data_IF_578640879097
#
_entry.id   IF_578640879097
#
_cell.length_a   1.000
_cell.length_b   1.000
_cell.length_c   1.000
_cell.angle_alpha   90.00
_cell.angle_beta   90.00
_cell.angle_gamma   90.00
#
_symmetry.space_group_name_H-M   'P 1'
#
loop_
_entity.id
_entity.type
_entity.pdbx_description
1 polymer ?
#
# COMPACT_ATOMS: atom_id res chain seq x y z
N UNK A 1 -11.97 18.38 5.22
CA UNK A 1 -11.41 18.04 6.57
C UNK A 1 -9.57 18.39 6.37
N UNK A 2 -8.93 18.19 7.11
CA UNK A 2 -7.65 18.78 7.36
C UNK A 2 -6.91 17.39 7.34
N UNK A 3 -6.17 16.46 6.76
CA UNK A 3 -5.62 15.43 6.60
C UNK A 3 -4.04 15.50 6.72
N UNK A 4 -3.31 14.58 7.68
CA UNK A 4 -1.61 14.16 8.14
C UNK A 4 -2.18 12.89 7.44
N UNK A 5 -1.26 12.88 6.30
CA UNK A 5 -0.93 11.39 5.40
C UNK A 5 0.38 11.24 5.49
N UNK A 6 0.83 10.26 6.17
CA UNK A 6 2.56 9.85 6.17
C UNK A 6 2.69 8.71 4.95
N UNK A 7 3.36 8.98 4.40
CA UNK A 7 3.50 8.20 3.67
C UNK A 7 3.39 8.40 2.13
N UNK A 8 3.00 9.82 2.16
CA UNK A 8 1.89 10.17 1.23
C UNK A 8 2.63 10.48 -0.24
N UNK A 9 4.52 10.46 -0.64
CA UNK A 9 4.98 10.74 -1.49
C UNK A 9 5.34 9.09 -2.11
N UNK A 10 4.83 7.42 -1.63
CA UNK A 10 4.54 6.53 -1.61
C UNK A 10 3.98 6.12 -2.75
N UNK A 11 3.61 4.61 -3.02
CA UNK A 11 2.28 4.54 -4.18
C UNK A 11 1.21 4.52 -3.66
N UNK A 12 0.75 3.98 -2.28
CA UNK A 12 -1.00 3.96 -1.98
C UNK A 12 -1.32 5.61 -1.71
N UNK A 13 -0.26 6.35 -0.47
CA UNK A 13 0.09 7.23 -0.15
C UNK A 13 -0.34 8.43 -1.17
N UNK A 14 0.43 8.20 -2.35
CA UNK A 14 0.39 9.55 -3.03
C UNK A 14 -1.17 9.10 -4.12
N UNK A 15 -1.73 7.77 -4.30
CA UNK A 15 -3.22 7.66 -4.59
C UNK A 15 -4.17 8.85 -3.67
N UNK A 16 -3.82 8.69 -1.83
CA UNK A 16 -4.88 9.04 -1.23
C UNK A 16 -4.86 10.76 -1.34
N UNK A 17 -3.56 10.89 -1.50
CA UNK A 17 -3.34 12.53 -1.14
C UNK A 17 -3.66 13.05 -2.59
N UNK A 18 -3.63 13.01 -3.50
CA UNK A 18 -4.14 13.17 -4.98
C UNK A 18 -5.70 13.38 -5.02
N UNK A 19 -6.51 12.64 -4.20
CA UNK A 19 -7.25 12.12 -4.71
C UNK A 19 -8.34 13.15 -3.26
N UNK A 20 -7.88 12.81 -2.22
CA UNK A 20 -8.40 13.85 -0.93
C UNK A 20 -7.99 15.16 -1.21
N UNK A 21 -6.41 15.75 -2.27
CA UNK A 21 -6.53 16.85 -2.49
C UNK A 21 -7.74 17.36 -3.79
N UNK A 22 -8.15 16.28 -4.55
CA UNK A 22 -9.50 16.95 -5.64
C UNK A 22 -10.97 17.17 -5.14
N UNK A 23 -11.01 15.99 -3.71
CA UNK A 23 -12.16 16.03 -2.89
C UNK A 23 -12.49 17.19 -2.35
N UNK A 24 -11.22 18.26 -2.51
CA UNK A 24 -11.33 19.50 -1.36
C UNK A 24 -10.80 19.47 -0.01
N UNK A 25 -10.50 18.69 -0.05
CA UNK A 25 -9.85 18.27 1.56
C UNK A 25 -7.95 18.61 1.59
N UNK A 26 -7.83 19.31 3.03
CA UNK A 26 -6.87 19.83 2.63
C UNK A 26 -5.42 19.11 3.43
N UNK A 27 -4.88 18.61 2.80
CA UNK A 27 -3.43 17.97 3.00
C UNK A 27 -2.28 18.14 3.10
N UNK A 28 -1.60 17.48 4.42
CA UNK A 28 -0.26 17.54 4.89
C UNK A 28 0.65 16.10 4.58
N UNK A 29 1.43 15.91 3.70
CA UNK A 29 1.54 15.21 2.99
C UNK A 29 3.28 14.76 4.07
N UNK A 30 3.13 13.93 4.47
CA UNK A 30 4.48 13.94 5.79
C UNK A 30 5.17 12.58 5.02
N UNK A 31 6.12 12.60 4.55
CA UNK A 31 7.42 11.66 4.12
C UNK A 31 8.71 11.89 4.25
N UNK A 32 9.67 10.72 4.29
CA UNK A 32 11.07 10.77 4.88
C UNK A 32 11.70 10.15 3.14
N UNK A 33 10.86 10.28 2.11
CA UNK A 33 11.66 10.26 0.65
C UNK A 33 12.88 8.76 0.58
N UNK A 34 12.33 8.17 1.31
CA UNK A 34 13.07 7.01 1.08
C UNK A 34 13.31 6.33 -0.58
N UNK A 35 13.94 5.32 -1.03
CA UNK A 35 13.81 4.64 -1.95
C UNK A 35 12.89 4.34 -2.63
N UNK A 36 11.14 4.24 -2.09
CA UNK A 36 10.38 4.20 -3.08
C UNK A 36 9.76 5.61 -2.63
N UNK A 37 9.81 6.36 -2.42
CA UNK A 37 8.90 7.95 -2.24
C UNK A 37 9.24 8.32 -2.92
N UNK A 38 8.75 9.54 -3.78
CA UNK A 38 8.93 10.58 -4.92
C UNK A 38 7.55 11.48 -4.94
N UNK A 39 8.34 13.01 -5.17
CA UNK A 39 7.31 13.92 -4.81
C UNK A 39 6.90 14.26 -6.50
N UNK A 40 7.21 13.07 -7.57
CA UNK A 40 6.97 13.43 -8.68
C UNK A 40 5.28 12.22 -9.03
N UNK A 41 4.96 11.42 -7.82
CA UNK A 41 4.00 10.95 -7.53
C UNK A 41 2.84 11.89 -6.76
N UNK A 42 2.75 13.11 -6.64
CA UNK A 42 1.90 13.91 -6.57
C UNK A 42 1.88 15.31 -7.32
N UNK A 43 3.26 14.97 -8.34
CA UNK A 43 3.32 16.52 -8.83
C UNK A 43 1.75 17.32 -9.29
N UNK A 44 0.62 16.80 -9.88
CA UNK A 44 -0.16 16.98 -10.51
C UNK A 44 -0.99 17.78 -9.15
N UNK A 45 -0.76 17.91 -7.83
CA UNK A 45 -1.43 18.48 -6.73
C UNK A 45 -0.57 19.33 -5.92
N UNK A 46 0.77 19.27 -6.52
CA UNK A 46 1.86 20.05 -5.69
C UNK A 46 1.29 21.54 -5.95
N UNK A 47 0.98 22.13 -6.83
CA UNK A 47 0.68 23.61 -6.73
C UNK A 47 -0.53 23.92 -5.88
N UNK A 48 -1.86 23.09 -5.49
CA UNK A 48 -2.46 23.21 -4.87
C UNK A 48 -2.60 24.10 -3.71
N UNK A 49 -3.72 24.67 -3.55
CA UNK A 49 -3.61 25.65 -1.95
C UNK A 49 -3.67 25.31 -0.97
N UNK A 50 -4.73 23.47 -1.03
CA UNK A 50 -4.47 22.01 -0.31
C UNK A 50 -3.74 21.31 -0.01
N UNK A 51 -2.54 21.70 -0.47
CA UNK A 51 -1.37 20.93 -0.62
C UNK A 51 -0.38 21.53 0.56
N UNK A 52 0.43 20.51 1.48
CA UNK A 52 1.41 20.84 1.60
C UNK A 52 2.43 19.85 2.06
N UNK A 53 3.68 19.89 1.85
CA UNK A 53 4.54 18.81 2.22
C UNK A 53 5.68 19.04 3.30
N UNK A 54 5.88 17.84 4.56
CA UNK A 54 6.25 18.10 5.62
C UNK A 54 7.43 16.49 5.37
N UNK A 55 9.04 17.10 5.05
CA UNK A 55 10.07 16.09 5.04
C UNK A 55 10.14 16.03 6.31
N UNK A 56 10.08 14.59 6.98
CA UNK A 56 10.23 14.38 8.24
C UNK A 56 10.64 12.62 8.20
N UNK A 57 11.05 11.85 9.08
CA UNK A 57 10.26 10.86 9.75
C UNK A 57 9.72 10.63 10.59
N UNK A 58 8.98 9.42 10.35
CA UNK A 58 7.84 9.13 11.37
C UNK A 58 8.58 8.15 12.89
N UNK A 59 10.11 8.17 12.98
CA UNK A 59 10.38 7.95 14.31
C UNK A 59 10.99 9.01 14.99
N UNK A 60 11.13 10.39 14.40
CA UNK A 60 11.43 11.79 14.91
C UNK A 60 10.24 12.10 15.69
N UNK A 61 10.70 12.12 16.72
CA UNK A 61 9.30 11.94 18.12
C UNK A 61 9.02 13.78 17.72
N UNK A 62 10.06 14.93 17.67
CA UNK A 62 10.10 16.11 17.89
C UNK A 62 9.66 16.70 16.58
N UNK A 63 10.03 16.43 15.17
CA UNK A 63 9.55 16.81 13.93
C UNK A 63 7.86 16.37 14.04
N UNK A 64 7.24 15.45 14.89
CA UNK A 64 5.75 14.76 14.53
C UNK A 64 5.09 15.68 15.78
N UNK A 65 5.38 16.28 16.93
CA UNK A 65 5.07 16.76 17.50
C UNK A 65 4.89 18.78 16.93
N UNK A 66 6.02 18.85 16.62
CA UNK A 66 6.22 20.44 15.81
C UNK A 66 5.08 20.47 14.57
N UNK A 67 5.00 19.13 13.83
CA UNK A 67 4.04 19.34 12.30
C UNK A 67 2.76 18.91 13.20
N UNK A 68 2.28 18.39 13.92
CA UNK A 68 1.37 18.45 14.48
C UNK A 68 0.55 19.57 14.81
N UNK A 69 1.18 20.24 15.80
CA UNK A 69 0.98 21.93 16.53
C UNK A 69 1.00 22.39 15.49
N UNK A 70 1.85 22.82 14.25
CA UNK A 70 1.90 23.76 13.45
C UNK A 70 0.54 23.65 12.52
N UNK A 71 -0.27 22.85 12.33
CA UNK A 71 -0.80 22.22 11.26
C UNK A 71 -2.43 21.48 11.82
N UNK A 72 -2.60 21.37 12.79
CA UNK A 72 -3.84 20.83 13.56
C UNK A 72 -4.61 20.61 12.74
N UNK A 73 -3.91 18.76 12.42
CA UNK A 73 -5.26 17.74 11.28
C UNK A 73 -6.41 17.57 12.46
N UNK A 74 -7.45 17.01 11.23
CA UNK A 74 -8.36 16.73 12.18
C UNK A 74 -8.43 15.64 11.98
N UNK A 75 -7.46 14.61 11.33
CA UNK A 75 -7.11 13.13 11.27
C UNK A 75 -5.75 13.10 10.96
N UNK A 76 -5.36 11.65 11.01
CA UNK A 76 -4.05 11.36 10.66
C UNK A 76 -4.40 9.76 9.75
N UNK A 77 -3.61 9.70 8.35
CA UNK A 77 -3.92 8.46 8.01
C UNK A 77 -2.47 8.16 7.99
N UNK A 78 -2.04 7.17 8.18
CA UNK A 78 -0.99 6.09 9.19
C UNK A 78 -0.58 5.59 7.60
N UNK A 79 -0.21 5.95 6.51
CA UNK A 79 -0.04 5.22 5.58
C UNK A 79 1.89 4.36 5.41
N UNK A 80 2.98 5.57 6.19
CA UNK A 80 4.42 4.94 6.17
C UNK A 80 4.53 3.65 6.38
N UNK A 81 5.77 2.93 5.86
CA UNK A 81 5.67 1.82 6.12
C UNK A 81 7.21 1.22 5.31
N UNK A 82 7.63 0.66 5.56
CA UNK A 82 8.38 -0.53 5.11
C UNK A 82 7.89 -2.10 4.17
N UNK A 83 7.63 -1.85 2.88
CA UNK A 83 6.61 -2.93 2.39
C UNK A 83 7.17 -3.75 1.79
N UNK A 84 8.35 -3.83 1.17
CA UNK A 84 8.75 -4.80 0.48
C UNK A 84 9.03 -6.45 0.99
N UNK A 85 8.07 -7.39 1.00
CA UNK A 85 8.85 -8.88 1.53
C UNK A 85 9.93 -9.07 1.92
N UNK A 86 10.87 -9.24 0.56
CA UNK A 86 11.83 -9.20 0.25
C UNK A 86 12.89 -9.13 0.50
N UNK A 87 13.06 -7.54 0.76
CA UNK A 87 13.67 -6.54 1.49
C UNK A 87 13.66 -6.81 2.90
N UNK A 88 12.82 -7.32 3.23
CA UNK A 88 12.74 -8.10 4.74
C UNK A 88 13.00 -8.88 5.83
N UNK A 89 13.50 -9.85 4.11
CA UNK A 89 13.93 -11.11 4.34
C UNK A 89 15.69 -10.74 4.55
N UNK A 90 16.16 -9.57 3.76
CA UNK A 90 17.68 -9.43 3.64
C UNK A 90 17.80 -8.42 4.70
N UNK A 91 16.62 -7.63 5.09
CA UNK A 91 16.99 -6.78 6.11
C UNK A 91 16.27 -5.94 7.08
N UNK A 92 15.70 -7.13 7.97
CA UNK A 92 14.31 -6.98 8.65
C UNK A 92 14.33 -5.48 9.70
N UNK A 93 15.70 -5.10 10.36
CA UNK A 93 15.86 -4.21 11.05
C UNK A 93 15.34 -2.62 10.70
N UNK A 94 15.25 -2.59 9.33
CA UNK A 94 14.33 -1.39 8.73
C UNK A 94 13.13 -1.40 8.62
N UNK A 95 12.28 -2.82 9.07
CA UNK A 95 11.06 -3.21 9.20
C UNK A 95 10.64 -3.10 10.39
N UNK A 96 11.13 -3.15 11.49
CA UNK A 96 11.11 -3.15 12.91
C UNK A 96 11.26 -2.04 13.74
N UNK A 97 12.42 -0.86 12.84
CA UNK A 97 12.20 0.38 13.25
C UNK A 97 10.81 1.38 12.76
N UNK A 98 11.08 1.15 11.51
CA UNK A 98 9.91 2.29 10.57
C UNK A 98 8.37 1.66 10.83
N UNK A 99 8.28 0.26 11.20
CA UNK A 99 6.77 -0.51 11.06
C UNK A 99 6.53 -0.36 12.83
N UNK A 100 7.64 -0.76 13.45
CA UNK A 100 6.90 -0.90 15.16
C UNK A 100 7.50 0.56 15.81
N UNK A 101 8.38 0.85 15.53
CA UNK A 101 9.12 2.31 16.40
C UNK A 101 8.50 3.30 16.18
N UNK A 102 8.27 3.31 14.71
CA UNK A 102 7.74 4.48 13.52
C UNK A 102 6.32 4.64 13.97
N UNK A 103 5.78 3.54 14.36
CA UNK A 103 4.24 3.95 14.65
C UNK A 103 3.85 4.22 16.17
N UNK A 104 4.34 3.35 16.85
CA UNK A 104 4.58 4.00 18.13
C UNK A 104 4.91 5.40 18.50
N UNK A 105 5.84 6.12 17.98
CA UNK A 105 5.85 7.29 17.87
C UNK A 105 4.65 7.97 17.54
N UNK A 106 4.10 7.84 15.88
CA UNK A 106 3.31 8.40 15.77
C UNK A 106 1.65 8.45 16.68
N UNK A 107 1.72 7.15 17.25
CA UNK A 107 0.86 7.12 18.49
C UNK A 107 1.08 7.74 19.59
N UNK A 108 2.18 8.07 19.81
CA UNK A 108 2.37 8.45 21.22
C UNK A 108 2.14 10.02 20.93
N UNK A 109 2.67 10.57 19.87
CA UNK A 109 2.49 12.01 19.21
C UNK A 109 1.05 12.51 18.79
N UNK A 110 -0.11 11.68 18.12
CA UNK A 110 -1.46 11.83 18.17
C UNK A 110 -1.76 11.61 19.64
N UNK A 111 -1.82 10.80 20.32
CA UNK A 111 -2.13 11.00 21.46
C UNK A 111 -1.93 12.57 22.42
N UNK A 112 -1.01 12.26 22.34
CA UNK A 112 -0.80 14.04 23.13
C UNK A 112 -1.09 15.24 22.32
N UNK A 113 -1.23 15.31 21.13
CA UNK A 113 -1.79 16.14 20.41
C UNK A 113 -3.70 16.13 20.88
N UNK A 114 -3.81 14.72 20.84
CA UNK A 114 -5.41 14.90 20.97
C UNK A 114 -5.76 15.42 22.45
N UNK A 115 -5.04 14.61 23.16
CA UNK A 115 -5.18 14.90 24.66
C UNK A 115 -5.54 16.77 24.48
N UNK A 116 -4.12 17.58 24.02
CA UNK A 116 -4.10 19.25 24.37
C UNK A 116 -4.89 20.02 23.53
N UNK A 117 -5.91 19.29 22.66
CA UNK A 117 -6.76 19.99 22.01
C UNK A 117 -8.62 19.39 22.49
N UNK A 118 -8.12 19.15 23.55
CA UNK A 118 -9.82 18.52 24.44
C UNK A 118 -10.04 17.53 23.97
N UNK A 119 -9.65 16.40 23.67
CA UNK A 119 -9.77 14.96 23.29
C UNK A 119 -11.30 15.21 22.30
N UNK A 120 -11.12 15.71 20.94
CA UNK A 120 -12.65 15.87 20.04
C UNK A 120 -12.82 14.65 19.68
N UNK A 121 -13.86 14.08 19.66
CA UNK A 121 -14.73 12.94 19.37
C UNK A 121 -14.43 12.93 17.74
N UNK A 122 -14.36 13.82 16.96
CA UNK A 122 -14.38 13.77 15.22
C UNK A 122 -12.99 13.17 15.61
N UNK A 123 -12.29 13.68 16.31
CA UNK A 123 -10.78 13.01 15.77
C UNK A 123 -10.31 11.73 15.64
N UNK A 124 -9.46 11.46 14.01
CA UNK A 124 -9.36 9.76 14.06
C UNK A 124 -8.04 9.73 13.16
N UNK A 125 -7.09 8.69 14.35
CA UNK A 125 -6.01 7.92 13.45
C UNK A 125 -6.35 6.80 13.03
N UNK A 126 -6.46 6.67 11.73
CA UNK A 126 -6.43 5.32 10.70
C UNK A 126 -5.29 4.93 10.44
N UNK A 127 -4.92 3.73 10.41
CA UNK A 127 -3.69 2.68 10.47
C UNK A 127 -4.36 1.63 9.53
N UNK A 128 -3.34 1.98 8.68
CA UNK A 128 -3.20 1.69 6.91
C UNK A 128 -2.17 0.19 7.10
N UNK A 129 -2.78 -0.96 7.42
CA UNK A 129 -2.58 -2.85 7.05
C UNK A 129 -2.28 -3.05 6.11
N UNK A 130 -2.18 -4.83 6.17
CA UNK A 130 -2.22 -5.48 4.80
C UNK A 130 -3.01 -6.87 5.39
N UNK A 131 -3.13 -7.38 4.33
CA UNK A 131 -3.72 -9.20 4.89
C UNK A 131 -2.80 -10.18 5.24
N UNK A 132 -1.66 -9.72 4.85
CA UNK A 132 -0.48 -10.74 5.32
C UNK A 132 -0.50 -10.99 6.49
N UNK A 133 -0.71 -10.09 7.67
CA UNK A 133 -1.28 -10.13 8.89
C UNK A 133 -1.75 -11.45 9.36
N UNK A 134 -2.43 -12.18 8.26
CA UNK A 134 -3.53 -13.21 8.34
C UNK A 134 -3.13 -14.49 8.18
N UNK A 135 -1.63 -14.33 7.37
CA UNK A 135 -1.07 -15.67 7.16
C UNK A 135 -1.70 -16.24 6.12
N UNK A 136 -1.05 -17.27 5.92
CA UNK A 136 -1.87 -18.21 4.38
C UNK A 136 -2.85 -19.34 4.35
N UNK A 137 -3.52 -18.86 3.65
CA UNK A 137 -5.08 -19.80 3.33
C UNK A 137 -4.50 -21.41 2.67
N UNK A 138 -5.34 -21.81 3.05
CA UNK A 138 -5.36 -23.14 2.10
C UNK A 138 -6.55 -22.47 0.53
N UNK A 139 -6.39 -23.98 -0.21
CA UNK A 139 -7.90 -23.45 -0.92
C UNK A 139 -8.47 -22.88 -0.59
N UNK A 140 -9.48 -22.83 0.08
CA UNK A 140 -10.68 -22.33 -0.03
C UNK A 140 -10.83 -21.36 1.38
N UNK A 141 -11.27 -20.38 2.10
CA UNK A 141 -11.86 -19.50 2.79
C UNK A 141 -11.52 -18.21 2.58
N UNK A 142 -11.83 -17.36 3.10
CA UNK A 142 -11.25 -15.93 3.33
C UNK A 142 -10.70 -15.77 4.71
N UNK A 143 -9.68 -14.26 4.83
CA UNK A 143 -9.80 -13.60 5.96
C UNK A 143 -10.60 -12.70 6.61
N UNK A 144 -11.32 -12.90 7.71
CA UNK A 144 -12.50 -12.03 8.16
C UNK A 144 -11.55 -10.87 8.95
N UNK A 145 -12.06 -9.83 9.45
CA UNK A 145 -11.48 -8.85 10.81
C UNK A 145 -11.37 -9.61 11.90
N UNK A 146 -11.93 -10.28 12.29
CA UNK A 146 -11.90 -11.54 13.53
C UNK A 146 -10.59 -12.89 13.07
N UNK A 147 -10.44 -12.85 12.06
CA UNK A 147 -9.15 -14.16 11.91
C UNK A 147 -8.40 -14.06 12.54
N UNK A 148 -7.45 -14.79 13.48
CA UNK A 148 -6.27 -14.45 13.96
C UNK A 148 -5.33 -14.02 13.24
N UNK A 149 -4.44 -12.99 13.90
CA UNK A 149 -3.15 -13.23 13.00
C UNK A 149 -1.78 -13.81 13.03
N UNK A 150 -1.50 -14.77 12.12
CA UNK A 150 -0.22 -15.49 11.33
C UNK A 150 0.70 -15.40 10.66
N UNK A 151 1.50 -14.25 11.07
CA UNK A 151 2.10 -13.58 9.88
C UNK A 151 3.24 -14.45 9.83
N UNK A 152 4.21 -14.60 8.82
CA UNK A 152 4.99 -15.47 7.85
C UNK A 152 6.37 -14.87 7.62
N UNK A 153 6.34 -13.86 7.94
CA UNK A 153 7.92 -13.03 7.05
C UNK A 153 7.98 -11.59 8.31
N UNK A 154 9.44 -11.09 7.89
CA UNK A 154 9.70 -10.20 8.60
C UNK A 154 8.68 -9.21 8.69
N UNK A 155 8.28 -8.48 7.28
CA UNK A 155 7.38 -7.58 7.19
C UNK A 155 6.06 -7.52 7.74
N UNK A 156 5.30 -9.01 7.50
CA UNK A 156 3.80 -8.92 8.26
C UNK A 156 3.94 -8.89 9.50
N UNK A 157 4.76 -9.77 10.02
CA UNK A 157 5.16 -9.39 11.65
C UNK A 157 5.35 -8.58 12.22
N UNK A 158 6.01 -7.08 11.27
CA UNK A 158 6.23 -5.83 11.45
C UNK A 158 4.51 -5.24 11.79
N UNK A 159 3.92 -5.43 10.70
CA UNK A 159 2.48 -4.97 10.37
C UNK A 159 2.02 -5.30 11.58
N UNK A 160 1.66 -6.80 11.71
CA UNK A 160 1.09 -7.47 12.94
C UNK A 160 1.00 -6.81 14.00
N UNK A 161 2.49 -6.77 14.66
CA UNK A 161 2.79 -5.86 15.73
C UNK A 161 2.77 -4.35 15.85
N UNK A 162 2.49 -3.58 14.63
CA UNK A 162 1.91 -2.05 14.76
C UNK A 162 0.60 -2.10 14.74
N UNK A 163 -0.31 -2.92 14.54
CA UNK A 163 -1.80 -3.25 14.51
C UNK A 163 -2.46 -3.52 16.01
N UNK A 164 -1.32 -4.08 16.61
CA UNK A 164 -1.50 -4.65 17.81
C UNK A 164 -1.21 -3.40 18.81
N UNK A 165 -0.21 -2.45 18.31
CA UNK A 165 0.09 -1.00 19.29
C UNK A 165 -0.93 -0.28 19.00
N UNK A 166 -1.68 -0.06 17.85
CA UNK A 166 -2.77 1.06 17.75
C UNK A 166 -4.16 0.24 18.43
N UNK A 167 -4.43 -0.93 18.28
CA UNK A 167 -5.65 -1.79 19.25
C UNK A 167 -5.25 -1.32 20.52
N UNK A 168 -4.02 -1.70 21.33
CA UNK A 168 -3.72 -1.41 22.53
C UNK A 168 -3.80 0.52 23.10
N UNK A 169 -3.30 1.12 21.97
CA UNK A 169 -3.88 2.49 22.40
C UNK A 169 -4.90 3.03 22.49
N UNK A 170 -6.19 2.27 21.47
CA UNK A 170 -7.61 2.65 21.59
C UNK A 170 -7.93 1.87 23.43
N UNK A 171 -7.88 0.86 23.48
CA UNK A 171 -8.78 0.42 24.46
C UNK A 171 -7.57 1.05 25.96
N UNK A 172 -6.43 1.13 26.16
CA UNK A 172 -5.48 1.37 27.29
C UNK A 172 -5.85 3.09 27.33
N UNK A 173 -6.19 4.15 26.06
CA UNK A 173 -6.33 5.61 26.08
C UNK A 173 -7.09 6.31 25.81
N UNK A 174 -7.97 4.86 24.57
CA UNK A 174 -9.35 5.59 24.10
C UNK A 174 -9.15 6.73 22.82
N UNK A 175 -7.58 6.72 22.26
CA UNK A 175 -7.48 7.45 20.90
C UNK A 175 -8.11 6.55 20.18
N UNK A 176 -9.33 7.50 19.53
CA UNK A 176 -10.06 7.15 18.25
C UNK A 176 -9.27 6.70 17.24
N UNK A 177 -8.93 5.34 17.14
CA UNK A 177 -8.28 4.80 15.86
C UNK A 177 -9.75 3.97 15.14
N UNK A 178 -8.73 4.17 13.78
CA UNK A 178 -9.72 3.00 12.87
C UNK A 178 -8.75 2.08 12.20
N UNK A 179 -8.61 0.90 11.59
CA UNK A 179 -7.70 -0.22 11.27
C UNK A 179 -8.40 -0.44 9.80
N UNK A 180 -7.67 -0.62 9.10
CA UNK A 180 -7.74 -1.44 7.69
C UNK A 180 -6.51 -2.05 7.17
N UNK A 181 -7.41 -3.20 6.89
CA UNK A 181 -5.99 -3.77 6.29
C UNK A 181 -6.98 -4.85 4.45
N UNK A 182 -5.83 -4.25 3.68
CA UNK A 182 -5.96 -4.72 2.30
C UNK A 182 -5.46 -5.66 1.52
N UNK A 183 -5.77 -5.91 0.55
CA UNK A 183 -5.25 -6.92 -0.66
C UNK A 183 -4.26 -6.30 -1.51
N UNK A 184 -3.71 -6.91 -2.05
CA UNK A 184 -2.60 -6.49 -2.95
C UNK A 184 -2.94 -5.68 -4.11
N UNK A 185 -2.25 -4.04 -4.08
CA UNK A 185 -2.76 -3.18 -4.96
C UNK A 185 -1.86 -3.39 -5.80
N UNK A 186 -1.98 -2.37 -7.36
CA UNK A 186 -1.64 -2.51 -8.57
C UNK A 186 -2.29 -1.04 -8.94
N UNK A 187 -1.40 -0.59 -9.77
CA UNK A 187 -2.00 0.69 -10.43
C UNK A 187 -1.10 1.91 -10.95
N UNK A 188 -1.25 3.52 -11.65
CA UNK A 188 -0.79 4.09 -11.73
C UNK A 188 0.86 4.23 -10.22
N UNK A 189 1.88 4.68 -10.76
CA UNK A 189 2.71 4.98 -9.50
C UNK A 189 3.50 3.44 -8.66
N UNK A 190 3.05 2.72 -9.40
CA UNK A 190 3.82 1.84 -8.43
C UNK A 190 5.14 1.52 -8.11
N UNK A 191 5.69 1.03 -7.23
CA UNK A 191 7.26 1.33 -7.35
C UNK A 191 7.72 -0.04 -8.36
N UNK A 192 8.68 0.25 -9.36
CA UNK A 192 8.76 -0.90 -10.01
C UNK A 192 9.84 -2.15 -9.77
N UNK A 193 9.56 -2.21 -8.20
CA UNK A 193 10.24 -3.62 -7.43
C UNK A 193 9.24 -4.59 -7.51
N UNK A 194 7.51 -4.03 -7.65
CA UNK A 194 7.07 -5.20 -7.48
C UNK A 194 6.15 -5.43 -8.61
N UNK A 195 5.54 -6.87 -8.50
CA UNK A 195 5.38 -7.65 -10.00
C UNK A 195 4.63 -7.42 -10.46
N UNK A 196 3.77 -6.43 -10.97
CA UNK A 196 3.31 -6.32 -12.14
C UNK A 196 4.01 -4.71 -12.82
N UNK A 197 4.53 -4.35 -11.98
CA UNK A 197 6.03 -2.97 -13.25
C UNK A 197 6.91 -3.81 -13.10
N UNK A 198 7.31 -4.93 -12.86
CA UNK A 198 8.54 -5.41 -12.87
C UNK A 198 8.01 -6.20 -14.00
N UNK A 199 6.87 -7.07 -14.58
CA UNK A 199 6.43 -7.24 -15.58
C UNK A 199 6.46 -6.53 -17.21
N UNK A 200 5.19 -5.59 -16.88
CA UNK A 200 5.65 -4.02 -17.76
C UNK A 200 6.92 -3.68 -18.29
N UNK A 201 8.02 -3.72 -17.54
CA UNK A 201 9.30 -3.00 -17.66
C UNK A 201 9.80 -4.09 -18.46
N UNK A 202 9.95 -5.40 -17.53
CA UNK A 202 10.91 -6.42 -18.59
C UNK A 202 10.19 -6.41 -19.60
N UNK A 203 9.08 -6.59 -20.23
CA UNK A 203 8.19 -6.96 -21.17
C UNK A 203 8.82 -6.00 -22.33
N UNK A 204 8.60 -4.99 -21.95
CA UNK A 204 8.90 -3.50 -23.14
C UNK A 204 10.40 -3.77 -23.28
N UNK A 205 11.76 -3.86 -22.68
CA UNK A 205 12.78 -3.97 -22.11
C UNK A 205 13.24 -5.07 -23.49
N UNK A 206 12.08 -6.47 -23.30
CA UNK A 206 12.87 -7.60 -24.41
C UNK A 206 13.28 -8.14 -23.41
N UNK A 207 13.18 -8.57 -21.78
CA UNK A 207 13.96 -9.08 -20.71
C UNK A 207 13.05 -10.03 -20.18
N UNK A 208 13.49 -11.20 -19.69
CA UNK A 208 12.53 -12.55 -18.97
C UNK A 208 11.93 -12.02 -17.88
N UNK A 209 10.75 -12.17 -18.04
CA UNK A 209 9.49 -12.17 -17.16
C UNK A 209 9.54 -13.32 -15.66
N UNK A 210 10.24 -12.91 -14.80
CA UNK A 210 10.09 -13.83 -13.79
C UNK A 210 8.97 -14.43 -12.80
N UNK A 211 9.26 -15.60 -12.93
CA UNK A 211 8.03 -15.66 -11.81
C UNK A 211 8.10 -16.90 -11.12
N UNK A 212 7.97 -16.55 -9.53
CA UNK A 212 7.96 -17.17 -9.02
C UNK A 212 7.50 -19.15 -8.83
N UNK A 213 8.16 -19.93 -8.24
CA UNK A 213 7.66 -20.95 -8.46
C UNK A 213 7.07 -22.02 -9.80
N UNK A 214 6.02 -22.13 -9.54
CA UNK A 214 4.64 -22.92 -11.00
C UNK A 214 4.33 -21.54 -10.69
N UNK A 215 4.18 -20.23 -10.16
CA UNK A 215 3.00 -19.41 -10.43
C UNK A 215 1.68 -19.51 -10.05
N UNK A 216 1.36 -20.56 -9.26
CA UNK A 216 0.23 -20.97 -9.09
C UNK A 216 0.10 -20.20 -7.43
N UNK A 217 0.36 -19.70 -6.84
CA UNK A 217 0.37 -18.29 -5.96
C UNK A 217 -0.52 -17.59 -5.99
N UNK A 218 -1.67 -17.41 -5.11
CA UNK A 218 -3.54 -16.70 -5.23
C UNK A 218 -3.67 -15.76 -4.64
N UNK A 219 -3.33 -14.12 -5.06
CA UNK A 219 -3.64 -12.95 -4.71
C UNK A 219 -4.82 -12.08 -4.99
N UNK A 220 -5.97 -11.91 -4.17
CA UNK A 220 -6.55 -10.51 -4.18
C UNK A 220 -6.16 -9.57 -4.84
N UNK A 221 -6.29 -8.71 -5.75
CA UNK A 221 -5.70 -7.81 -6.06
C UNK A 221 -6.53 -6.57 -6.24
N UNK A 222 -6.34 -5.60 -5.44
CA UNK A 222 -7.14 -4.05 -5.37
C UNK A 222 -6.32 -2.95 -6.51
N UNK A 223 -7.15 -2.27 -7.03
CA UNK A 223 -6.84 -1.58 -8.02
C UNK A 223 -6.54 0.57 -6.71
N UNK A 224 -5.79 0.60 -7.15
CA UNK A 224 -5.10 1.80 -5.84
C UNK A 224 -5.62 2.84 -5.72
N UNK A 225 -6.53 3.35 -6.71
CA UNK A 225 -7.77 4.21 -6.81
C UNK A 225 -8.94 3.75 -5.99
N UNK A 226 -9.40 2.65 -6.22
CA UNK A 226 -10.58 2.18 -5.25
C UNK A 226 -9.80 1.92 -3.89
N UNK A 227 -8.59 1.91 -3.86
CA UNK A 227 -8.60 1.93 -2.38
C UNK A 227 -8.17 3.01 -1.79
N UNK A 228 -7.82 4.01 -2.23
CA UNK A 228 -7.71 5.11 -1.97
C UNK A 228 -9.08 6.12 -1.62
N UNK A 229 -10.13 5.82 -2.33
CA UNK A 229 -11.82 5.68 -2.20
C UNK A 229 -11.90 4.85 -0.63
N UNK A 230 -12.00 3.57 -0.73
CA UNK A 230 -12.33 3.11 0.61
C UNK A 230 -11.60 3.62 1.68
N UNK A 231 -10.23 3.91 2.06
CA UNK A 231 -9.36 4.86 3.18
C UNK A 231 -9.83 6.13 2.89
N UNK A 232 -10.16 7.02 2.38
CA UNK A 232 -10.90 8.18 2.72
C UNK A 232 -12.52 8.10 3.14
N UNK A 233 -13.35 7.27 2.43
CA UNK A 233 -14.45 6.67 3.04
C UNK A 233 -14.26 6.17 4.76
N UNK A 234 -13.30 5.41 4.54
CA UNK A 234 -13.47 4.70 6.15
C UNK A 234 -12.62 5.95 7.50
N UNK A 235 -11.95 6.84 6.96
CA UNK A 235 -11.13 7.84 7.72
C UNK A 235 -12.59 8.81 7.93
N UNK A 236 -13.50 9.17 6.96
CA UNK A 236 -14.79 9.89 7.54
C UNK A 236 -16.16 9.33 8.18
N UNK A 237 -16.13 8.46 8.23
CA UNK A 237 -17.28 7.23 8.57
C UNK A 237 -17.15 5.98 9.10
N UNK A 238 -15.61 5.50 9.25
CA UNK A 238 -15.65 4.49 9.73
C UNK A 238 -15.64 4.60 11.43
N UNK A 239 -16.30 3.43 12.11
CA UNK A 239 -16.83 2.76 13.49
C UNK A 239 -15.29 3.34 14.43
N UNK A 240 -14.85 4.11 15.20
CA UNK A 240 -13.97 4.04 16.42
C UNK A 240 -13.84 3.39 16.86
N UNK A 241 -12.54 2.52 16.91
CA UNK A 241 -12.07 0.73 17.11
C UNK A 241 -12.37 -0.18 16.35
N UNK A 242 -12.76 -0.27 14.81
CA UNK A 242 -13.12 -1.16 14.59
C UNK A 242 -12.06 -1.33 13.26
N UNK A 243 -11.68 -2.63 12.95
CA UNK A 243 -10.99 -2.58 12.00
C UNK A 243 -11.62 -2.84 10.25
N UNK A 244 -11.53 -3.15 9.31
CA UNK A 244 -12.37 -2.92 8.20
C UNK A 244 -11.25 -3.93 6.98
N UNK A 245 -11.52 -4.74 6.35
CA UNK A 245 -10.80 -5.25 5.38
C UNK A 245 -11.40 -4.71 4.21
N UNK A 246 -10.62 -4.34 3.44
CA UNK A 246 -10.34 -3.95 2.06
C UNK A 246 -9.75 -5.13 0.64
N UNK A 247 -11.07 -5.69 0.37
CA UNK A 247 -10.23 -6.57 -1.02
C UNK A 247 -10.76 -6.25 -2.13
N UNK A 248 -10.22 -6.77 -3.23
CA UNK A 248 -10.98 -6.13 -4.44
C UNK A 248 -11.79 -7.18 -5.30
N UNK A 249 -11.80 -8.01 -4.60
CA UNK A 249 -12.72 -9.42 -4.92
C UNK A 249 -12.43 -9.99 -6.41
N UNK A 250 -11.30 -10.04 -6.68
CA UNK A 250 -10.00 -10.26 -7.72
C UNK A 250 -9.17 -11.23 -7.63
N UNK A 251 -9.43 -12.74 -6.95
CA UNK A 251 -8.50 -13.23 -7.13
C UNK A 251 -7.49 -14.00 -8.41
N UNK A 252 -6.64 -14.06 -8.50
CA UNK A 252 -5.83 -14.35 -9.57
C UNK A 252 -4.47 -15.62 -9.14
N UNK A 253 -4.18 -16.15 -9.88
CA UNK A 253 -3.10 -16.46 -9.76
C UNK A 253 -1.87 -15.45 -10.04
N UNK A 254 -0.59 -15.71 -9.86
CA UNK A 254 0.58 -15.01 -10.60
C UNK A 254 0.58 -15.45 -12.03
N UNK A 255 0.39 -16.48 -12.40
CA UNK A 255 1.09 -16.83 -13.94
C UNK A 255 -0.43 -16.14 -14.10
N UNK A 256 -1.66 -16.32 -14.06
CA UNK A 256 -2.85 -15.87 -15.02
C UNK A 256 -2.82 -14.56 -14.75
N UNK A 257 -1.86 -13.58 -13.80
CA UNK A 257 -2.28 -12.43 -14.15
C UNK A 257 -0.70 -11.87 -15.18
N UNK A 258 0.12 -12.41 -14.81
CA UNK A 258 1.03 -11.93 -16.01
C UNK A 258 1.05 -12.46 -17.19
N UNK A 259 0.43 -13.80 -17.36
CA UNK A 259 -0.23 -13.85 -18.90
C UNK A 259 -1.29 -12.53 -19.43
N UNK A 260 -2.45 -12.32 -18.20
CA UNK A 260 -2.85 -11.23 -18.60
C UNK A 260 -2.06 -9.73 -19.04
N UNK A 261 -1.22 -9.26 -18.16
CA UNK A 261 -0.35 -8.05 -18.99
C UNK A 261 0.55 -8.76 -20.20
N UNK A 262 0.32 -9.56 -20.35
CA UNK A 262 1.32 -9.83 -21.47
C UNK A 262 0.38 -9.82 -22.76
N UNK A 263 -0.95 -10.33 -22.51
CA UNK A 263 -2.16 -9.98 -23.27
C UNK A 263 -2.79 -8.71 -23.71
N UNK A 264 -2.32 -7.99 -22.49
CA UNK A 264 -2.69 -6.21 -23.02
C UNK A 264 -1.62 -5.59 -23.39
N UNK A 265 -0.24 -5.77 -23.14
CA UNK A 265 0.80 -5.55 -24.29
C UNK A 265 1.11 -5.58 -25.52
N UNK A 266 0.76 -6.86 -25.94
CA UNK A 266 0.36 -7.56 -27.15
C UNK A 266 -0.75 -6.88 -28.00
N UNK A 267 -1.82 -6.66 -27.21
CA UNK A 267 -2.97 -5.44 -27.78
C UNK A 267 -2.74 -4.23 -28.54
N UNK A 268 -1.97 -3.22 -26.99
CA UNK A 268 -1.57 -1.95 -26.99
C UNK A 268 0.25 -1.83 -28.21
N UNK A 269 0.62 -2.63 -28.04
CA UNK A 269 1.85 -1.95 -28.35
C UNK A 269 2.77 -3.33 -28.53
N UNK A 270 2.11 -4.25 -30.13
CA UNK A 270 2.41 -5.28 -30.47
C UNK A 270 4.02 -5.48 -30.83
N UNK A 271 4.91 -6.76 -30.62
CA UNK A 271 6.01 -7.17 -30.81
C UNK A 271 6.47 -7.23 -32.62
N UNK A 272 7.37 -7.16 -32.95
CA UNK A 272 7.78 -7.49 -34.14
C UNK A 272 7.58 -8.77 -35.03
N UNK A 273 7.36 -10.04 -33.79
CA UNK A 273 7.08 -11.35 -33.71
C UNK A 273 6.81 -11.78 -31.94
N UNK A 274 5.87 -12.87 -32.34
CA UNK A 274 5.53 -13.50 -30.97
C UNK A 274 4.88 -12.86 -29.74
N UNK A 275 4.51 -13.17 -28.92
CA UNK A 275 3.87 -12.63 -27.70
C UNK A 275 5.16 -12.15 -26.66
N UNK A 276 4.26 -11.28 -25.91
CA UNK A 276 5.19 -10.87 -24.57
C UNK A 276 5.20 -12.19 -23.65
N UNK A 277 4.31 -12.95 -23.47
CA UNK A 277 4.16 -14.14 -23.10
C UNK A 277 5.71 -15.27 -22.95
N UNK A 278 5.88 -14.78 -24.53
CA UNK A 278 7.30 -15.70 -24.62
C UNK A 278 8.57 -16.06 -24.02
N UNK A 279 8.39 -14.17 -23.04
CA UNK A 279 9.34 -13.79 -22.45
C UNK A 279 9.61 -14.69 -20.46
N UNK A 280 8.04 -15.14 -20.42
CA UNK A 280 7.69 -15.60 -19.06
C UNK A 280 8.51 -17.02 -18.96
N UNK A 281 9.48 -16.69 -17.67
CA UNK A 281 10.12 -17.68 -17.33
C UNK A 281 10.31 -18.02 -15.68
N UNK A 282 10.12 -19.40 -15.25
CA UNK A 282 10.21 -19.99 -14.19
C UNK A 282 11.52 -19.94 -13.43
N UNK A 283 11.71 -19.37 -11.96
CA UNK A 283 12.54 -18.62 -11.45
C UNK A 283 12.15 -19.72 -9.69
N UNK A 284 13.50 -20.13 -9.00
CA UNK A 284 13.33 -20.66 -7.38
C UNK A 284 12.27 -19.96 -6.77
N UNK A 285 11.37 -20.02 -6.11
CA UNK A 285 10.68 -19.88 -4.68
C UNK A 285 11.50 -18.95 -4.06
N UNK A 286 10.55 -18.28 -3.59
CA UNK A 286 11.33 -17.46 -2.61
C UNK A 286 10.53 -18.12 -0.85
N UNK A 287 11.90 -18.37 -0.01
CA UNK A 287 11.69 -18.93 1.31
C UNK A 287 10.02 -18.09 1.96
N UNK A 288 9.28 -19.13 2.37
CA UNK A 288 8.01 -18.18 3.13
C UNK A 288 7.14 -18.36 2.22
N UNK A 289 6.93 -18.24 1.16
CA UNK A 289 6.35 -17.54 0.11
C UNK A 289 4.46 -18.50 0.45
N UNK A 290 3.52 -17.66 0.64
CA UNK A 290 2.07 -17.76 1.30
C UNK A 290 1.68 -18.18 -0.65
N UNK A 291 1.05 -19.48 0.10
CA UNK A 291 0.10 -20.07 -1.29
C UNK A 291 -1.30 -19.21 -1.50
N UNK A 292 -1.92 -18.67 -0.86
CA UNK A 292 -3.15 -17.84 -1.04
C UNK A 292 -3.90 -16.57 0.07
N UNK A 293 -3.80 -15.58 -0.03
CA UNK A 293 -4.43 -14.39 0.22
C UNK A 293 -5.57 -14.48 -0.31
N UNK A 294 -6.72 -14.24 0.23
CA UNK A 294 -8.48 -13.78 -0.34
C UNK A 294 -9.08 -13.10 1.27
N UNK A 295 -9.39 -11.43 1.70
CA UNK A 295 -9.91 -11.39 2.29
C UNK A 295 -11.39 -10.88 2.11
N UNK A 296 -12.28 -10.65 3.13
CA UNK A 296 -13.58 -10.56 2.85
C UNK A 296 -13.82 -8.68 3.22
N UNK A 297 -14.39 -7.92 2.00
CA UNK A 297 -14.60 -7.22 2.25
C UNK A 297 -16.42 -6.92 2.84
N UNK A 298 -16.68 -8.00 3.29
CA UNK A 298 -18.42 -7.82 4.05
C UNK A 298 -18.66 -6.53 4.80
N UNK A 299 -17.60 -6.44 5.44
CA UNK A 299 -18.01 -5.50 6.80
C UNK A 299 -18.07 -4.03 6.01
N UNK A 300 -16.85 -3.49 5.36
CA UNK A 300 -17.28 -2.20 4.71
C UNK A 300 -17.86 -1.87 3.69
N UNK A 301 -18.21 -2.98 2.87
CA UNK A 301 -19.93 -3.28 2.24
C UNK A 301 -21.20 -2.63 2.86
N UNK A 302 -21.16 -3.95 3.87
CA UNK A 302 -22.52 -3.41 4.94
C UNK A 302 -22.30 -1.89 5.67
N UNK A 303 -21.50 -1.90 6.44
CA UNK A 303 -21.57 -1.03 7.18
C UNK A 303 -21.28 0.83 6.54
N UNK A 304 -20.36 0.85 5.59
CA UNK A 304 -20.08 1.78 4.36
C UNK A 304 -20.85 2.05 3.06
N UNK A 305 -21.03 0.53 2.64
CA UNK A 305 -21.74 1.26 1.60
C UNK A 305 -20.37 0.98 0.37
N UNK A 306 -19.41 0.67 0.58
CA UNK A 306 -18.20 1.01 -0.67
C UNK A 306 -17.85 -0.52 -1.29
N UNK A 307 -17.46 -0.37 -2.56
CA UNK A 307 -17.52 -2.19 -2.79
C UNK A 307 -16.01 -1.29 -4.22
N UNK A 308 -15.63 -1.92 -4.70
CA UNK A 308 -14.33 -2.20 -5.77
C UNK A 308 -15.51 -1.69 -7.14
N UNK A 309 -14.29 -0.09 -7.80
CA UNK A 309 -15.33 -0.17 -8.58
C UNK A 309 -14.87 -0.58 -10.24
N UNK A 310 -13.75 -1.07 -9.96
CA UNK A 310 -13.09 -1.68 -11.29
C UNK A 310 -12.54 -3.46 -11.20
N UNK A 311 -12.72 -4.00 -12.40
CA UNK A 311 -12.70 -5.38 -12.34
C UNK A 311 -11.17 -5.15 -12.46
N UNK A 312 -10.11 -6.33 -12.69
CA UNK A 312 -9.11 -6.52 -12.43
C UNK A 312 -8.86 -6.50 -14.31
N UNK A 313 -9.14 -6.87 -14.85
CA UNK A 313 -8.57 -6.45 -16.48
C UNK A 313 -8.78 -4.90 -17.07
N UNK A 314 -9.85 -4.14 -16.69
CA UNK A 314 -9.91 -2.92 -16.61
C UNK A 314 -8.77 -2.34 -15.69
N UNK A 315 -8.58 -2.83 -14.66
CA UNK A 315 -7.44 -1.79 -13.57
C UNK A 315 -5.87 -2.62 -14.28
N UNK A 316 -5.58 -3.24 -14.67
CA UNK A 316 -4.49 -3.90 -15.54
C UNK A 316 -4.49 -2.76 -16.72
N UNK A 317 -5.33 -3.03 -17.80
CA UNK A 317 -5.49 -2.14 -18.65
C UNK A 317 -4.94 -0.72 -18.87
N UNK A 318 -5.60 -0.11 -17.39
CA UNK A 318 -5.26 1.32 -17.12
C UNK A 318 -3.96 1.35 -16.89
N UNK A 319 -3.30 0.33 -15.99
CA UNK A 319 -2.04 0.07 -15.52
C UNK A 319 -1.17 0.36 -16.44
N UNK A 320 -1.80 -0.80 -17.48
CA UNK A 320 -0.37 -1.01 -18.56
C UNK A 320 0.00 0.99 -19.47
N UNK A 321 -1.36 1.18 -19.79
CA UNK A 321 -1.99 2.22 -20.43
C UNK A 321 -1.06 3.42 -19.68
N UNK A 322 -0.99 3.77 -18.67
CA UNK A 322 -0.39 4.33 -17.57
C UNK A 322 0.93 4.33 -17.51
N UNK A 323 1.73 3.47 -18.05
CA UNK A 323 3.24 2.90 -17.34
C UNK A 323 3.72 3.73 -19.14
N UNK A 324 2.94 3.22 -20.42
CA UNK A 324 2.77 3.40 -21.23
C UNK A 324 3.29 5.10 -21.87
N UNK A 325 2.18 5.85 -21.04
CA UNK A 325 2.13 7.17 -21.50
C UNK A 325 3.54 7.98 -20.11
N UNK A 326 3.77 7.27 -19.58
CA UNK A 326 4.75 8.09 -18.19
C UNK A 326 5.88 7.54 -18.21
N UNK A 327 6.42 7.08 -19.32
CA UNK A 327 7.78 6.67 -19.71
C UNK A 327 9.16 7.33 -18.59
N UNK A 328 9.07 9.07 -18.86
CA UNK A 328 9.81 9.44 -18.03
C UNK A 328 9.91 8.93 -16.87
N UNK A 329 8.79 9.18 -15.97
CA UNK A 329 8.55 8.83 -14.29
C UNK A 329 9.06 7.56 -14.50
N UNK A 330 8.88 6.78 -14.60
CA UNK A 330 9.67 4.86 -14.18
C UNK A 330 11.05 4.92 -14.99
N UNK A 331 11.40 5.91 -15.75
CA UNK A 331 12.59 5.91 -16.25
C UNK A 331 13.51 6.54 -15.34
N UNK A 332 13.23 7.86 -15.06
CA UNK A 332 14.07 8.40 -13.60
C UNK A 332 14.01 7.61 -12.60
N UNK A 333 13.42 6.46 -12.70
CA UNK A 333 13.39 5.19 -11.52
C UNK A 333 14.40 4.15 -11.49
N UNK A 334 15.21 3.91 -12.74
CA UNK A 334 15.90 2.95 -13.11
C UNK A 334 16.97 2.80 -12.44
N UNK A 335 17.38 3.99 -12.24
CA UNK A 335 19.25 3.57 -11.43
C UNK A 335 18.97 3.86 -9.75
N UNK A 336 17.60 3.63 -8.97
CA UNK A 336 17.76 3.14 -8.11
C UNK A 336 17.33 2.02 -7.68
N UNK A 337 18.09 1.64 -5.94
CA UNK A 337 18.52 0.31 -5.51
C UNK A 337 17.13 -0.55 -5.97
N UNK A 338 16.97 -1.24 -6.05
CA UNK A 338 16.50 -3.01 -6.41
C UNK A 338 15.73 -2.73 -7.51
N UNK A 339 15.38 -1.72 -8.19
CA UNK A 339 14.56 -1.68 -9.61
C UNK A 339 14.57 -2.37 -10.90
N UNK A 340 13.84 -3.28 -11.44
CA UNK A 340 13.87 -4.76 -12.25
C UNK A 340 14.74 -5.82 -11.51
N UNK A 341 15.05 -5.80 -10.76
CA UNK A 341 15.81 -7.53 -9.45
C UNK A 341 15.56 -7.73 -8.80
N UNK A 342 15.89 -9.01 -8.74
CA UNK A 342 14.80 -10.18 -8.20
C UNK A 342 15.94 -9.70 -6.92
N UNK A 343 14.83 -9.30 -5.42
CA UNK A 343 15.72 -8.98 -4.33
C UNK A 343 15.51 -10.20 -2.99
N UNK A 344 15.82 -10.87 -2.07
CA UNK A 344 15.39 -12.10 -1.38
C UNK A 344 15.80 -13.09 -1.85
N UNK A 345 17.13 -12.77 -3.03
CA UNK A 345 17.82 -14.11 -3.26
C UNK A 345 19.27 -14.97 -2.81
N UNK A 346 19.39 -13.94 -1.97
CA UNK A 346 20.94 -14.15 -0.87
C UNK A 346 20.16 -15.21 0.22
N UNK A 347 20.34 -16.59 -0.09
CA UNK A 347 20.26 -17.71 1.03
C UNK A 347 21.15 -18.75 -0.38
#
# INVERSE_FOLDING_TARGET
MKLLVTGGAGFIGSAVVRQAVRDGHTVINLDKLTYAGSLSNVKNVANSPNYSFEHADICDRAALDAILAKHQPDAIMHLAAESHVDRSIDGPSAFVETNITGTYMMLEAARAYWVAQGKPEAFRFHHISTDEVFGSLGAEGQFTETTPYDPRSPYSASKAASDHLVRAWHETYGLPVVLTNCSNNYGPYHFPEKLIPVIILNALAGKPLPIYGDGSNVRDWLYVEDHADALLLVVRKGAVGRSYNIGGENERSNLQLVQTVCAILDAKRPKASGSYADQITFVTDRPGHDARYAIDPSRIREELGWRPSVTVEQGLERTVDWYLANEEWWRALQDREGVGQRLGAKG
#
